data_IF_391910711515
#
_entry.id   IF_391910711515
#
_cell.length_a   1.000
_cell.length_b   1.000
_cell.length_c   1.000
_cell.angle_alpha   90.00
_cell.angle_beta   90.00
_cell.angle_gamma   90.00
#
_symmetry.space_group_name_H-M   'P 1'
#
loop_
_entity.id
_entity.type
_entity.pdbx_description
1 polymer ?
#
# COMPACT_ATOMS: atom_id res chain seq x y z
N UNK A 1 63.70 46.67 23.57
CA UNK A 1 64.02 45.36 22.44
C UNK A 1 63.25 44.20 23.24
N UNK A 2 61.94 44.03 23.16
CA UNK A 2 61.51 42.84 23.61
C UNK A 2 59.86 42.97 23.10
N UNK A 3 60.11 42.63 22.01
CA UNK A 3 58.05 42.57 21.00
C UNK A 3 58.67 42.07 19.98
N UNK A 4 59.25 41.54 19.56
CA UNK A 4 59.90 40.42 18.42
C UNK A 4 59.58 38.76 18.49
N UNK A 5 59.20 38.36 19.83
CA UNK A 5 59.07 36.99 20.16
C UNK A 5 57.48 36.42 20.09
N UNK A 6 56.41 37.34 19.96
CA UNK A 6 55.17 37.13 19.92
C UNK A 6 53.90 37.05 19.09
N UNK A 7 54.84 37.12 18.03
CA UNK A 7 53.73 37.14 16.56
C UNK A 7 54.20 35.57 15.90
N UNK A 8 55.28 35.20 16.14
CA UNK A 8 55.31 33.90 15.20
C UNK A 8 54.60 32.76 15.94
N UNK A 9 54.41 32.67 17.21
CA UNK A 9 53.87 31.65 17.73
C UNK A 9 52.03 31.56 17.57
N UNK A 10 51.76 32.72 17.43
CA UNK A 10 50.15 33.01 16.98
C UNK A 10 50.14 31.85 15.27
N UNK A 11 50.64 32.21 14.57
CA UNK A 11 50.58 31.69 12.68
C UNK A 11 50.44 30.22 13.04
N UNK A 12 51.31 29.48 13.92
CA UNK A 12 51.85 28.32 13.64
C UNK A 12 50.54 27.22 14.47
N UNK A 13 49.70 28.04 15.03
CA UNK A 13 48.39 26.75 15.78
C UNK A 13 47.19 26.72 15.12
N UNK A 14 46.82 27.54 13.78
CA UNK A 14 46.04 27.37 13.13
C UNK A 14 46.25 26.61 11.66
N UNK A 15 47.50 26.26 11.50
CA UNK A 15 47.96 25.67 10.19
C UNK A 15 48.04 24.39 10.72
N UNK A 16 48.54 23.91 12.01
CA UNK A 16 48.50 22.41 12.55
C UNK A 16 47.15 21.89 12.81
N UNK A 17 46.16 22.44 13.41
CA UNK A 17 44.70 22.00 13.61
C UNK A 17 44.15 21.43 11.81
N UNK A 18 44.20 22.65 11.06
CA UNK A 18 44.10 21.65 9.55
C UNK A 18 44.89 20.55 8.93
N UNK A 19 46.14 20.44 9.70
CA UNK A 19 46.77 19.26 8.81
C UNK A 19 46.73 18.25 9.29
N UNK A 20 45.85 17.73 10.62
CA UNK A 20 45.77 16.31 11.27
C UNK A 20 44.08 16.24 11.05
N UNK A 21 43.57 17.19 10.45
CA UNK A 21 42.27 16.81 9.99
C UNK A 21 42.30 15.33 9.18
N UNK A 22 42.30 14.71 9.45
CA UNK A 22 42.64 13.05 9.01
C UNK A 22 41.17 13.33 7.62
N UNK A 23 41.49 13.34 5.86
CA UNK A 23 40.90 13.68 5.02
C UNK A 23 39.31 12.42 4.96
N UNK A 24 39.99 11.66 5.86
CA UNK A 24 38.68 10.22 5.48
C UNK A 24 37.91 10.44 6.02
N UNK A 25 37.80 11.82 7.41
CA UNK A 25 36.55 11.88 8.21
C UNK A 25 35.68 12.46 7.67
N UNK A 26 35.84 13.21 6.80
CA UNK A 26 34.61 14.05 6.20
C UNK A 26 34.13 13.17 5.00
N UNK A 27 35.11 12.07 3.83
CA UNK A 27 34.53 11.35 2.88
C UNK A 27 33.82 10.45 3.86
N UNK A 28 34.28 9.72 5.03
CA UNK A 28 33.24 8.84 5.69
C UNK A 28 32.10 9.35 6.02
N UNK A 29 32.05 10.92 6.57
CA UNK A 29 30.00 11.52 6.96
C UNK A 29 29.94 11.54 5.35
N UNK A 30 29.76 12.37 4.17
CA UNK A 30 29.55 12.15 3.16
C UNK A 30 29.30 10.83 2.73
N UNK A 31 30.02 9.67 2.58
CA UNK A 31 29.56 8.31 2.26
C UNK A 31 28.17 8.08 2.93
N UNK A 32 28.41 8.09 4.49
CA UNK A 32 27.22 7.72 5.01
C UNK A 32 26.22 9.17 5.20
N UNK A 33 25.89 9.68 4.67
CA UNK A 33 25.06 10.72 4.06
C UNK A 33 24.23 10.24 2.65
N UNK A 34 25.42 10.19 2.28
CA UNK A 34 24.77 9.30 0.58
C UNK A 34 24.10 8.01 0.98
N UNK A 35 24.60 7.31 1.61
CA UNK A 35 23.93 5.89 1.70
C UNK A 35 22.72 6.09 2.99
N UNK A 36 22.24 6.72 3.52
CA UNK A 36 21.50 7.35 4.51
C UNK A 36 19.87 7.96 3.19
N UNK A 37 20.54 8.51 2.53
CA UNK A 37 19.30 9.30 1.58
C UNK A 37 19.36 8.61 0.94
N UNK A 38 20.20 7.39 -0.13
CA UNK A 38 19.80 6.06 -0.73
C UNK A 38 18.63 5.60 -0.14
N UNK A 39 19.09 5.01 1.19
CA UNK A 39 17.84 4.39 1.82
C UNK A 39 16.75 4.65 2.40
N UNK A 40 16.82 6.25 2.62
CA UNK A 40 15.72 6.47 2.95
C UNK A 40 14.93 6.68 1.52
N UNK A 41 15.47 7.26 0.51
CA UNK A 41 14.45 7.14 -1.00
C UNK A 41 13.85 5.60 -1.35
N UNK A 42 14.78 4.43 -1.09
CA UNK A 42 14.41 3.06 -1.01
C UNK A 42 13.17 2.92 -0.33
N UNK A 43 13.42 3.20 0.73
CA UNK A 43 12.21 2.59 2.11
C UNK A 43 11.11 3.74 1.55
N UNK A 44 10.88 4.98 1.31
CA UNK A 44 9.85 5.53 1.15
C UNK A 44 9.36 5.20 -0.45
N UNK A 45 10.35 4.53 -1.40
CA UNK A 45 9.68 4.31 -2.80
C UNK A 45 8.94 2.93 -2.26
N UNK A 46 9.38 2.32 -1.70
CA UNK A 46 9.00 0.62 -1.23
C UNK A 46 7.53 0.72 -0.33
N UNK A 47 7.28 1.80 0.55
CA UNK A 47 6.15 2.45 1.17
C UNK A 47 5.05 2.74 0.19
N UNK A 48 5.36 3.66 -0.03
CA UNK A 48 4.91 4.58 -1.70
C UNK A 48 3.98 3.48 -2.09
N UNK A 49 5.28 2.56 -2.84
CA UNK A 49 4.11 1.38 -3.64
C UNK A 49 3.26 0.51 -3.19
N UNK A 50 3.12 0.42 -1.75
CA UNK A 50 2.60 0.06 -1.01
C UNK A 50 1.18 0.41 -0.65
N UNK A 51 1.32 2.31 -0.96
CA UNK A 51 0.06 2.96 -0.72
C UNK A 51 0.08 3.54 -1.86
N UNK A 52 0.52 3.31 -3.50
CA UNK A 52 0.17 3.51 -4.65
C UNK A 52 -0.68 2.21 -5.39
N UNK A 53 -0.86 1.51 -5.07
CA UNK A 53 -1.37 0.42 -6.19
C UNK A 53 -2.62 0.19 -5.76
N UNK A 54 -3.51 1.33 -6.60
CA UNK A 54 -5.17 1.13 -6.34
C UNK A 54 -5.54 -0.35 -6.88
N UNK A 55 -5.81 -0.97 -6.33
CA UNK A 55 -6.30 -2.77 -6.53
C UNK A 55 -7.15 -2.58 -6.45
N UNK A 56 -7.40 -2.79 -8.32
CA UNK A 56 -8.42 -2.85 -9.27
C UNK A 56 -8.86 -4.03 -9.74
N UNK A 57 -9.99 -3.96 -10.15
CA UNK A 57 -10.53 -5.28 -10.42
C UNK A 57 -11.16 -5.04 -12.18
N UNK A 58 -10.33 -5.38 -13.15
CA UNK A 58 -10.36 -5.12 -14.54
C UNK A 58 -10.25 -3.41 -14.93
N UNK A 59 -9.64 -3.05 -13.98
CA UNK A 59 -10.12 -1.51 -14.13
C UNK A 59 -11.65 -0.87 -14.00
N UNK A 60 -12.23 -1.91 -13.95
CA UNK A 60 -13.79 -1.26 -13.26
C UNK A 60 -14.14 -0.54 -12.03
N UNK A 61 -13.78 -1.25 -11.31
CA UNK A 61 -13.39 -1.03 -9.44
C UNK A 61 -12.11 -0.42 -9.09
N UNK A 62 -11.65 0.53 -8.16
CA UNK A 62 -10.29 0.71 -7.82
C UNK A 62 -10.98 0.74 -6.18
N UNK A 63 -9.94 0.27 -5.57
CA UNK A 63 -10.12 0.40 -4.25
C UNK A 63 -8.87 1.46 -3.66
N UNK A 64 -8.99 1.89 -3.29
CA UNK A 64 -8.51 3.61 -2.35
C UNK A 64 -7.70 3.04 -0.68
N UNK A 65 -6.79 3.04 -0.47
CA UNK A 65 -6.42 2.62 0.76
C UNK A 65 -6.57 4.09 1.65
N UNK A 66 -6.33 4.85 1.14
CA UNK A 66 -6.37 6.06 2.07
C UNK A 66 -7.64 6.53 2.75
N UNK A 67 -8.67 6.35 1.12
CA UNK A 67 -10.53 6.56 1.69
C UNK A 67 -10.85 5.27 1.93
N UNK A 68 -10.19 4.24 2.16
CA UNK A 68 -10.98 3.01 2.42
C UNK A 68 -12.11 2.82 2.18
N UNK A 69 -12.37 3.16 0.81
CA UNK A 69 -13.18 3.01 -0.30
C UNK A 69 -13.26 2.84 -1.55
N UNK A 70 -14.18 1.87 -2.38
CA UNK A 70 -14.14 1.86 -3.69
C UNK A 70 -14.81 3.15 -4.57
N UNK A 71 -14.36 2.88 -5.75
CA UNK A 71 -14.14 3.75 -6.66
C UNK A 71 -14.52 2.91 -8.27
N UNK A 72 -15.65 3.32 -8.47
CA UNK A 72 -15.63 3.07 -10.16
C UNK A 72 -15.13 3.58 -11.51
N UNK A 73 -15.12 3.21 -12.39
CA UNK A 73 -14.02 3.69 -13.88
C UNK A 73 -13.98 5.28 -14.08
N UNK A 74 -15.62 5.96 -12.97
CA UNK A 74 -15.80 7.30 -13.36
C UNK A 74 -15.20 8.16 -12.55
N UNK A 75 -14.75 7.59 -11.29
CA UNK A 75 -13.85 8.64 -9.85
C UNK A 75 -15.29 8.23 -9.18
N UNK A 76 -16.50 7.52 -9.30
CA UNK A 76 -17.58 7.85 -8.19
C UNK A 76 -18.05 7.03 -7.02
N UNK A 77 -17.77 7.52 -5.90
CA UNK A 77 -17.64 6.61 -4.84
C UNK A 77 -19.17 5.53 -4.94
N UNK A 78 -18.51 4.66 -4.78
CA UNK A 78 -19.31 3.04 -4.69
C UNK A 78 -19.90 2.92 -3.01
N UNK A 79 -20.75 3.13 -2.99
CA UNK A 79 -21.72 2.86 -1.23
C UNK A 79 -21.38 1.31 -0.88
N UNK A 80 -20.30 1.19 -0.92
CA UNK A 80 -20.55 -0.63 -0.03
C UNK A 80 -20.98 -0.65 1.75
N UNK A 81 -21.37 -1.28 2.64
CA UNK A 81 -21.54 -1.78 3.70
C UNK A 81 -19.88 -2.04 3.99
N UNK A 82 -19.37 -2.02 5.52
CA UNK A 82 -18.45 -2.79 5.97
C UNK A 82 -17.92 -3.99 5.85
N UNK A 83 -19.07 -4.93 5.83
CA UNK A 83 -18.98 -6.39 5.26
C UNK A 83 -18.97 -6.73 3.82
N UNK A 84 -19.54 -5.66 3.17
CA UNK A 84 -19.49 -6.06 1.47
C UNK A 84 -17.44 -5.33 1.43
N UNK A 85 -17.46 -4.08 1.75
CA UNK A 85 -15.90 -4.01 1.58
C UNK A 85 -15.16 -5.13 1.94
N UNK A 86 -15.41 -5.57 2.97
CA UNK A 86 -14.38 -6.71 3.07
C UNK A 86 -14.31 -7.55 2.45
N UNK A 87 -15.49 -7.99 2.17
CA UNK A 87 -15.82 -9.17 1.09
C UNK A 87 -14.95 -8.88 -0.63
N UNK A 88 -15.24 -7.44 -0.79
CA UNK A 88 -14.74 -7.23 -2.34
C UNK A 88 -13.25 -7.32 -1.82
N UNK A 89 -12.59 -6.60 -0.89
CA UNK A 89 -11.14 -6.79 -0.38
C UNK A 89 -10.72 -8.09 -0.78
N UNK A 90 -10.99 -8.91 -0.46
CA UNK A 90 -10.57 -10.73 -0.37
C UNK A 90 -10.74 -10.88 -1.54
N UNK A 91 -11.61 -11.07 -2.76
CA UNK A 91 -11.72 -10.81 -3.80
C UNK A 91 -10.66 -10.56 -4.66
N UNK A 92 -10.17 -8.82 -4.15
CA UNK A 92 -9.27 -8.08 -4.95
C UNK A 92 -8.01 -8.82 -4.60
N UNK A 93 -7.50 -9.32 -3.34
CA UNK A 93 -6.35 -10.01 -3.09
C UNK A 93 -6.10 -11.66 -3.14
N UNK A 94 -7.47 -12.58 -4.11
CA UNK A 94 -7.68 -13.77 -4.01
C UNK A 94 -6.96 -13.57 -5.54
N UNK A 95 -6.40 -14.92 -6.14
CA UNK A 95 -6.11 -15.16 -7.44
C UNK A 95 -7.23 -15.62 -8.32
N UNK A 96 -7.32 -14.85 -9.45
CA UNK A 96 -8.29 -15.11 -10.53
C UNK A 96 -9.52 -14.46 -9.63
N UNK A 97 -9.42 -13.75 -8.94
CA UNK A 97 -10.72 -13.05 -8.34
C UNK A 97 -11.66 -13.92 -7.74
N UNK A 98 -11.30 -14.80 -6.80
CA UNK A 98 -12.46 -16.45 -6.86
C UNK A 98 -12.03 -16.54 -5.39
N UNK A 99 -12.78 -17.00 -4.92
CA UNK A 99 -12.89 -17.76 -3.25
C UNK A 99 -13.77 -18.59 -2.73
N UNK A 100 -13.65 -19.48 -2.27
CA UNK A 100 -14.61 -20.78 -2.13
C UNK A 100 -15.57 -20.54 -0.83
N UNK A 101 -16.68 -20.71 -0.63
CA UNK A 101 -17.50 -20.71 0.30
C UNK A 101 -17.08 -20.51 1.80
N UNK A 102 -16.41 -21.44 2.16
CA UNK A 102 -15.68 -22.05 3.35
C UNK A 102 -14.93 -20.65 3.72
N UNK A 103 -14.09 -20.11 2.91
CA UNK A 103 -12.90 -19.30 2.92
C UNK A 103 -13.55 -17.91 3.68
N UNK A 104 -14.51 -17.33 2.49
CA UNK A 104 -15.07 -16.45 2.96
C UNK A 104 -15.94 -16.34 4.41
N UNK A 105 -16.68 -17.67 4.79
CA UNK A 105 -17.31 -17.77 5.90
C UNK A 105 -16.71 -17.73 7.25
N UNK A 106 -15.48 -18.47 6.93
CA UNK A 106 -14.48 -18.37 7.89
C UNK A 106 -13.90 -17.50 8.17
N UNK A 107 -13.70 -16.25 7.45
CA UNK A 107 -12.91 -14.62 7.38
C UNK A 107 -14.16 -13.77 7.89
N UNK A 108 -15.38 -14.08 7.65
CA UNK A 108 -15.88 -12.75 8.16
C UNK A 108 -16.91 -13.07 9.03
N UNK A 109 -17.04 -14.43 9.14
CA UNK A 109 -17.51 -14.75 10.67
C UNK A 109 -16.97 -16.26 11.25
N UNK A 110 -15.88 -16.27 11.88
CA UNK A 110 -15.56 -17.50 12.32
C UNK A 110 -15.74 -17.68 13.76
N UNK A 111 -16.83 -17.32 14.68
CA UNK A 111 -18.00 -17.88 15.59
C UNK A 111 -19.19 -18.30 15.16
N UNK A 112 -19.77 -18.09 14.28
CA UNK A 112 -20.89 -18.37 13.53
C UNK A 112 -21.22 -19.60 13.45
N UNK A 113 -22.04 -20.43 13.94
CA UNK A 113 -22.09 -22.19 13.57
C UNK A 113 -22.62 -22.14 12.04
N UNK A 114 -23.35 -21.23 11.47
CA UNK A 114 -24.05 -21.57 10.02
C UNK A 114 -24.09 -20.25 9.32
N UNK A 115 -23.22 -19.74 8.49
CA UNK A 115 -23.11 -18.61 7.79
C UNK A 115 -23.34 -18.10 6.64
N UNK A 116 -23.92 -19.62 6.26
CA UNK A 116 -24.70 -19.74 4.99
C UNK A 116 -25.49 -18.82 4.01
N UNK A 117 -26.40 -18.71 4.68
CA UNK A 117 -27.66 -17.75 4.33
C UNK A 117 -27.37 -16.56 4.55
N UNK A 118 -26.68 -16.14 5.66
CA UNK A 118 -26.14 -14.40 5.94
C UNK A 118 -25.11 -14.35 4.58
N UNK A 119 -24.12 -15.06 4.42
CA UNK A 119 -23.03 -15.10 2.87
C UNK A 119 -24.35 -15.27 1.56
N UNK A 120 -24.85 -15.90 1.57
CA UNK A 120 -26.48 -16.00 0.50
C UNK A 120 -26.68 -14.13 0.07
N UNK A 121 -27.09 -13.63 1.41
CA UNK A 121 -27.68 -12.24 1.55
C UNK A 121 -27.10 -11.21 1.24
N UNK A 122 -25.76 -11.40 1.87
CA UNK A 122 -24.50 -10.72 1.70
C UNK A 122 -24.13 -10.35 0.29
N UNK A 123 -23.79 -11.54 -0.54
CA UNK A 123 -23.98 -11.98 -2.37
C UNK A 123 -24.62 -11.39 -2.93
N UNK A 124 -26.26 -11.68 -2.56
CA UNK A 124 -27.23 -10.97 -3.45
C UNK A 124 -26.97 -9.57 -3.25
N UNK A 125 -26.86 -8.63 -1.74
CA UNK A 125 -27.13 -7.08 -1.87
C UNK A 125 -25.71 -6.59 -2.77
N UNK A 126 -24.78 -7.54 -2.53
CA UNK A 126 -23.37 -7.11 -3.23
C UNK A 126 -23.31 -6.86 -4.50
N UNK A 127 -24.02 -7.94 -5.30
CA UNK A 127 -24.55 -8.30 -6.48
C UNK A 127 -25.32 -7.37 -7.27
N UNK A 128 -26.44 -6.80 -6.54
CA UNK A 128 -27.21 -5.59 -6.77
C UNK A 128 -26.32 -4.01 -6.80
N UNK A 129 -25.77 -4.17 -6.19
CA UNK A 129 -24.86 -2.88 -5.71
C UNK A 129 -23.42 -2.88 -6.72
N UNK A 130 -23.28 -3.76 -7.16
CA UNK A 130 -21.84 -3.65 -8.29
C UNK A 130 -22.63 -4.04 -9.85
N UNK A 131 -23.73 -4.32 -10.16
CA UNK A 131 -24.49 -4.28 -11.17
C UNK A 131 -24.83 -2.78 -11.40
N UNK A 132 -25.29 -1.79 -10.46
CA UNK A 132 -25.48 -0.63 -10.75
C UNK A 132 -24.31 0.49 -10.76
N UNK A 133 -23.40 0.10 -10.09
CA UNK A 133 -22.07 0.91 -9.80
C UNK A 133 -21.28 0.60 -11.12
N UNK A 134 -21.29 -0.30 -11.33
CA UNK A 134 -19.74 -1.14 -12.55
C UNK A 134 -20.33 -1.88 -13.06
N UNK A 135 -19.07 -2.29 -14.55
CA UNK A 135 -19.74 -3.56 -14.95
C UNK A 135 -19.27 -5.18 -14.46
N UNK A 136 -19.02 -4.93 -13.22
CA UNK A 136 -18.75 -6.45 -12.28
C UNK A 136 -19.83 -7.31 -12.15
N UNK A 137 -19.35 -8.55 -12.41
CA UNK A 137 -20.43 -9.36 -12.04
C UNK A 137 -20.36 -10.83 -11.13
N UNK A 138 -21.31 -10.84 -9.77
CA UNK A 138 -20.66 -12.24 -9.12
C UNK A 138 -21.29 -13.24 -9.79
N UNK A 139 -20.22 -14.55 -10.24
CA UNK A 139 -20.98 -15.43 -10.49
C UNK A 139 -20.68 -16.45 -9.92
N UNK A 140 -21.22 -17.82 -9.62
CA UNK A 140 -21.42 -18.68 -8.81
C UNK A 140 -20.98 -20.37 -9.16
N UNK A 141 -19.79 -20.64 -8.68
CA UNK A 141 -19.37 -21.48 -9.91
C UNK A 141 -19.57 -23.39 -8.64
N UNK A 142 -20.21 -23.90 -9.01
CA UNK A 142 -20.86 -24.86 -8.64
C UNK A 142 -21.13 -25.21 -7.64
N UNK A 143 -21.87 -23.59 -6.94
CA UNK A 143 -22.55 -23.58 -5.28
C UNK A 143 -21.45 -23.39 -4.12
N UNK A 144 -19.67 -23.94 -4.63
CA UNK A 144 -18.94 -24.12 -3.54
C UNK A 144 -17.89 -22.56 -3.63
N UNK A 145 -17.95 -21.41 -4.98
CA UNK A 145 -17.10 -20.84 -5.00
C UNK A 145 -17.72 -19.65 -5.32
N UNK A 146 -17.45 -18.54 -5.67
CA UNK A 146 -17.91 -17.49 -5.76
C UNK A 146 -16.50 -16.34 -6.21
N UNK A 147 -16.67 -15.72 -8.22
CA UNK A 147 -15.72 -15.16 -8.88
C UNK A 147 -16.26 -13.91 -9.19
N UNK A 148 -15.86 -12.60 -9.25
CA UNK A 148 -15.58 -11.55 -10.07
C UNK A 148 -15.15 -11.67 -11.45
N UNK A 149 -16.16 -11.29 -12.27
CA UNK A 149 -15.93 -11.14 -13.39
C UNK A 149 -16.71 -9.67 -14.43
N UNK A 150 -15.90 -9.31 -15.54
CA UNK A 150 -16.55 -8.42 -15.94
C UNK A 150 -17.46 -8.91 -16.82
N UNK A 151 -18.52 -8.18 -16.63
CA UNK A 151 -19.99 -8.50 -17.76
C UNK A 151 -19.71 -7.67 -18.91
N UNK A 152 -19.13 -8.72 -20.05
CA UNK A 152 -18.95 -8.11 -21.60
C UNK A 152 -20.23 -8.03 -22.25
N UNK A 153 -20.83 -7.68 -21.76
CA UNK A 153 -22.90 -7.09 -22.82
C UNK A 153 -22.39 -5.99 -23.32
N UNK A 154 -21.80 -5.82 -24.37
CA UNK A 154 -22.18 -4.72 -25.27
C UNK A 154 -23.56 -4.17 -25.42
#
# INVERSE_FOLDING_TARGET
AHFIGLRAYANCSTATIFSISDQRLPLVLLLLTVFWAAFATLYEKKRRVEVCNPLSFYGELTYSTTASAFFNKHHELVHLTPMQTQLMQMFLRADGHRLSRTAICTALWPKKDNPGETLHTLIRRLKTTLESACRLKIEVERGQAYQVTVDKRQ
#
